data_IF_731750558442
#
_entry.id   IF_731750558442
#
_cell.length_a   1.000
_cell.length_b   1.000
_cell.length_c   1.000
_cell.angle_alpha   90.00
_cell.angle_beta   90.00
_cell.angle_gamma   90.00
#
_symmetry.space_group_name_H-M   'P 1'
#
loop_
_entity.id
_entity.type
_entity.pdbx_description
1 polymer ?
#
# COMPACT_ATOMS: atom_id res chain seq x y z
N UNK A 1 4.23 -43.04 -60.74
CA UNK A 1 3.05 -41.89 -60.57
C UNK A 1 3.31 -41.29 -59.00
N UNK A 2 3.96 -41.48 -57.82
CA UNK A 2 3.25 -41.22 -56.32
C UNK A 2 2.36 -40.22 -55.99
N UNK A 3 0.95 -40.54 -55.72
CA UNK A 3 0.00 -40.03 -55.56
C UNK A 3 -0.07 -39.58 -54.31
N UNK A 4 0.45 -38.60 -53.51
CA UNK A 4 0.13 -37.59 -52.00
C UNK A 4 -1.02 -37.23 -51.89
N UNK A 5 -1.50 -38.00 -51.14
CA UNK A 5 -3.06 -37.74 -50.62
C UNK A 5 -2.45 -37.05 -49.12
N UNK A 6 -2.88 -35.66 -49.26
CA UNK A 6 -2.42 -35.05 -48.47
C UNK A 6 -4.07 -34.58 -47.51
N UNK A 7 -4.10 -35.40 -46.35
CA UNK A 7 -5.25 -35.62 -45.37
C UNK A 7 -5.01 -34.13 -44.31
N UNK A 8 -6.38 -33.13 -45.28
CA UNK A 8 -6.63 -32.34 -44.21
C UNK A 8 -7.40 -32.12 -42.69
N UNK A 9 -6.89 -32.68 -42.02
CA UNK A 9 -7.57 -32.81 -40.63
C UNK A 9 -7.60 -31.47 -40.28
N UNK A 10 -9.05 -31.00 -40.98
CA UNK A 10 -10.00 -30.11 -40.12
C UNK A 10 -10.06 -30.25 -38.53
N UNK A 11 -9.13 -29.63 -37.69
CA UNK A 11 -9.42 -29.70 -36.37
C UNK A 11 -10.55 -28.42 -36.26
N UNK A 12 -11.44 -28.54 -35.94
CA UNK A 12 -12.84 -27.81 -35.49
C UNK A 12 -11.89 -27.54 -34.01
N UNK A 13 -11.48 -26.73 -34.00
CA UNK A 13 -11.25 -26.11 -32.01
C UNK A 13 -12.70 -25.80 -32.20
N UNK A 14 -13.40 -26.54 -31.17
CA UNK A 14 -14.70 -25.66 -30.45
C UNK A 14 -13.69 -24.82 -29.63
N UNK A 15 -14.23 -23.89 -29.75
CA UNK A 15 -14.11 -22.54 -29.03
C UNK A 15 -15.30 -22.86 -27.88
N UNK A 16 -15.07 -23.71 -26.71
CA UNK A 16 -15.89 -23.38 -25.33
C UNK A 16 -15.89 -21.74 -24.90
N UNK A 17 -17.44 -21.38 -25.31
CA UNK A 17 -17.83 -19.96 -25.09
C UNK A 17 -17.88 -20.18 -23.35
N UNK A 18 -16.90 -20.27 -22.76
CA UNK A 18 -17.27 -20.81 -21.09
C UNK A 18 -17.46 -18.66 -20.78
N UNK A 19 -18.60 -19.20 -20.29
CA UNK A 19 -19.59 -17.84 -19.42
C UNK A 19 -18.49 -17.85 -18.92
N UNK A 20 -18.27 -16.91 -18.97
CA UNK A 20 -17.08 -15.99 -17.28
C UNK A 20 -17.76 -15.24 -17.12
N UNK A 21 -19.04 -15.73 -16.36
CA UNK A 21 -20.14 -14.97 -15.45
C UNK A 21 -19.71 -14.95 -14.02
N UNK A 22 -18.99 -16.16 -13.41
CA UNK A 22 -18.73 -16.76 -11.90
C UNK A 22 -17.18 -16.60 -11.25
N UNK A 23 -16.25 -15.10 -11.86
CA UNK A 23 -15.44 -14.47 -10.81
C UNK A 23 -16.07 -14.20 -9.74
N UNK A 24 -15.21 -14.07 -8.72
CA UNK A 24 -15.42 -13.71 -7.04
C UNK A 24 -15.65 -12.41 -7.42
N UNK A 25 -17.15 -11.67 -7.03
CA UNK A 25 -17.05 -10.77 -6.91
C UNK A 25 -16.47 -9.69 -5.94
N UNK A 26 -15.41 -8.89 -6.85
CA UNK A 26 -14.66 -8.29 -6.29
C UNK A 26 -15.53 -7.07 -5.12
N UNK A 27 -14.88 -7.27 -4.04
CA UNK A 27 -15.77 -6.66 -2.66
C UNK A 27 -14.81 -4.80 -2.51
N UNK A 28 -15.17 -3.74 -2.37
CA UNK A 28 -14.47 -2.52 -2.53
C UNK A 28 -14.72 -2.03 -1.49
N UNK A 29 -14.25 -1.84 -0.27
CA UNK A 29 -14.94 -0.89 0.59
C UNK A 29 -13.76 0.35 1.04
N UNK A 30 -14.15 1.32 1.35
CA UNK A 30 -13.53 2.38 1.62
C UNK A 30 -13.86 2.71 3.48
N UNK A 31 -12.21 3.49 3.86
CA UNK A 31 -12.43 3.37 5.28
C UNK A 31 -12.02 4.95 5.07
N UNK A 32 -12.92 6.00 6.26
CA UNK A 32 -12.61 6.99 6.21
C UNK A 32 -12.39 7.10 8.03
N UNK A 33 -11.06 7.75 8.81
CA UNK A 33 -11.25 7.95 9.99
C UNK A 33 -12.59 9.55 10.19
N UNK A 34 -12.67 9.28 12.21
CA UNK A 34 -12.93 10.99 11.99
C UNK A 34 -11.99 11.65 12.00
N UNK A 35 -10.63 11.24 12.15
CA UNK A 35 -9.75 12.64 12.14
C UNK A 35 -9.75 12.85 11.09
N UNK A 36 -9.85 11.92 9.68
CA UNK A 36 -9.88 12.42 8.27
C UNK A 36 -11.13 13.59 7.88
N UNK A 37 -12.54 12.29 8.49
CA UNK A 37 -13.17 13.45 8.03
C UNK A 37 -13.61 14.86 8.46
N UNK A 38 -12.81 15.09 10.15
CA UNK A 38 -12.99 16.55 10.68
C UNK A 38 -11.99 17.21 9.69
N UNK A 39 -10.62 17.14 9.34
CA UNK A 39 -9.85 17.44 8.43
C UNK A 39 -10.19 17.74 7.13
N UNK A 40 -11.39 17.14 6.55
CA UNK A 40 -11.65 17.15 5.52
C UNK A 40 -11.02 16.79 4.15
N UNK A 41 -10.18 15.78 4.44
CA UNK A 41 -9.39 15.84 3.50
C UNK A 41 -9.89 15.02 2.14
N UNK A 42 -9.26 14.81 0.90
CA UNK A 42 -9.90 14.39 -0.02
C UNK A 42 -9.76 13.11 -0.46
N UNK A 43 -9.60 12.15 0.27
CA UNK A 43 -9.12 10.41 0.12
C UNK A 43 -9.51 10.21 1.63
N UNK A 44 -9.55 8.48 0.77
CA UNK A 44 -9.87 7.96 2.64
C UNK A 44 -8.57 7.35 3.09
N UNK A 45 -8.66 7.38 4.46
CA UNK A 45 -7.48 6.34 5.12
C UNK A 45 -6.95 4.98 4.28
N UNK A 46 -7.89 4.51 4.14
CA UNK A 46 -7.50 3.14 3.56
C UNK A 46 -8.57 2.51 2.63
N UNK A 47 -7.99 2.03 1.34
CA UNK A 47 -9.12 1.13 0.42
C UNK A 47 -9.50 -0.33 0.55
N UNK A 48 -9.89 -1.07 1.00
CA UNK A 48 -9.97 -2.43 1.13
C UNK A 48 -10.36 -2.98 -0.27
N UNK A 49 -9.50 -3.78 -1.24
CA UNK A 49 -10.32 -4.55 -2.27
C UNK A 49 -9.82 -5.76 -2.29
N UNK A 50 -11.36 -6.70 -1.69
CA UNK A 50 -11.46 -8.34 -1.40
C UNK A 50 -10.63 -8.41 0.04
N UNK A 51 -9.54 -8.93 0.44
CA UNK A 51 -8.21 -8.98 1.49
C UNK A 51 -7.88 -8.15 1.79
N UNK A 52 -6.82 -7.24 0.85
CA UNK A 52 -6.02 -6.29 0.63
C UNK A 52 -6.13 -4.80 1.26
N UNK A 53 -5.31 -4.31 2.20
CA UNK A 53 -6.19 -3.33 2.77
C UNK A 53 -4.58 -2.43 1.50
N UNK A 54 -5.15 -1.50 1.33
CA UNK A 54 -4.45 0.00 0.64
C UNK A 54 -4.36 1.21 1.35
N UNK A 55 -3.38 1.40 2.71
CA UNK A 55 -3.22 2.44 3.44
C UNK A 55 -2.52 3.91 2.37
N UNK A 56 -3.49 4.26 2.32
CA UNK A 56 -3.16 5.92 2.02
C UNK A 56 -1.65 6.37 2.87
N UNK A 57 -0.78 7.19 1.62
CA UNK A 57 0.25 7.91 2.33
C UNK A 57 0.39 8.52 3.58
N UNK A 58 0.82 8.30 4.61
CA UNK A 58 0.85 8.74 5.74
C UNK A 58 2.11 9.37 6.19
N UNK A 59 1.88 10.44 6.80
CA UNK A 59 3.03 11.85 7.46
C UNK A 59 3.06 11.48 8.85
N UNK A 60 4.18 11.80 9.10
CA UNK A 60 4.51 12.36 10.67
C UNK A 60 3.44 13.10 11.30
N UNK A 61 2.27 13.52 10.88
CA UNK A 61 1.24 14.33 11.80
C UNK A 61 0.72 13.62 13.15
N UNK A 62 0.68 14.86 13.85
CA UNK A 62 0.11 14.38 15.25
C UNK A 62 -1.55 14.10 15.05
N UNK A 63 -2.31 12.82 15.47
CA UNK A 63 -3.33 12.30 15.44
C UNK A 63 -4.50 13.60 15.17
N UNK A 64 -5.50 13.73 14.34
CA UNK A 64 -6.58 14.55 14.05
C UNK A 64 -6.28 16.42 14.12
N UNK A 65 -4.77 16.36 13.59
CA UNK A 65 -3.75 18.12 13.58
C UNK A 65 -3.14 17.72 12.14
N UNK A 66 -3.01 19.02 11.67
CA UNK A 66 -1.94 19.05 10.46
C UNK A 66 -0.60 19.18 10.74
N UNK A 67 -0.06 19.26 12.02
CA UNK A 67 1.24 19.54 12.65
C UNK A 67 1.78 18.69 12.57
N UNK A 68 2.91 18.54 12.02
CA UNK A 68 3.96 17.41 12.35
C UNK A 68 5.08 17.23 13.29
N UNK A 69 4.89 16.02 13.93
CA UNK A 69 6.10 15.91 15.36
C UNK A 69 7.42 16.95 14.86
N UNK A 70 8.19 17.45 16.07
CA UNK A 70 9.02 17.23 16.13
C UNK A 70 9.84 16.81 16.25
N UNK A 71 11.77 17.06 15.61
CA UNK A 71 12.28 16.29 15.80
C UNK A 71 12.89 15.44 14.36
N UNK A 72 12.68 16.51 13.73
CA UNK A 72 13.24 15.47 12.07
C UNK A 72 12.63 14.40 12.01
N UNK A 73 13.04 13.86 11.04
CA UNK A 73 13.18 12.48 10.01
C UNK A 73 12.79 10.98 10.73
N UNK A 74 13.70 11.25 12.05
CA UNK A 74 13.31 10.07 12.95
C UNK A 74 11.87 10.62 13.37
N UNK A 75 12.04 11.17 14.32
CA UNK A 75 10.35 11.40 14.84
C UNK A 75 9.51 11.11 13.83
N UNK A 76 9.64 12.01 12.62
CA UNK A 76 8.38 12.06 11.50
C UNK A 76 8.25 10.32 11.32
N UNK A 77 9.75 9.69 10.98
CA UNK A 77 8.82 8.38 10.61
C UNK A 77 8.42 7.81 11.69
N UNK A 78 8.87 7.58 12.95
CA UNK A 78 7.97 6.88 14.13
C UNK A 78 6.43 6.91 13.78
N UNK A 79 6.48 8.45 13.77
CA UNK A 79 4.85 8.97 13.97
C UNK A 79 4.68 8.32 12.46
N UNK A 80 4.89 8.46 11.81
CA UNK A 80 4.33 7.93 10.28
C UNK A 80 4.02 6.79 10.89
N UNK A 81 4.56 5.68 10.68
CA UNK A 81 4.84 4.24 11.49
C UNK A 81 3.44 3.90 12.69
N UNK A 82 3.43 4.68 13.27
CA UNK A 82 2.47 4.93 14.29
C UNK A 82 0.97 4.93 13.82
N UNK A 83 0.85 6.18 12.50
CA UNK A 83 -0.59 6.69 11.95
C UNK A 83 -0.88 4.97 11.37
N UNK A 84 0.12 4.82 11.14
CA UNK A 84 -0.13 3.33 9.51
C UNK A 84 -0.96 2.28 10.72
N UNK A 85 -0.27 1.90 11.76
CA UNK A 85 -0.65 0.87 12.48
C UNK A 85 -1.98 1.34 13.50
N UNK A 86 -2.20 2.69 13.44
CA UNK A 86 -3.43 3.10 13.93
C UNK A 86 -4.96 2.33 13.20
N UNK A 87 -4.60 3.18 11.86
CA UNK A 87 -5.52 2.90 10.53
C UNK A 87 -5.69 0.78 10.52
N UNK A 88 -4.70 0.26 10.56
CA UNK A 88 -4.37 -1.35 10.04
C UNK A 88 -5.38 -2.05 11.62
N UNK A 89 -4.62 -1.18 12.88
CA UNK A 89 -5.87 -2.01 13.97
C UNK A 89 -7.20 -1.74 13.60
N UNK A 90 -7.50 -0.54 13.30
CA UNK A 90 -9.11 0.08 12.92
C UNK A 90 -9.99 -0.69 12.11
N UNK A 91 -8.78 -1.31 11.26
CA UNK A 91 -9.80 -2.38 10.44
C UNK A 91 -9.49 -4.25 10.71
N UNK A 92 -8.96 -4.13 11.62
CA UNK A 92 -8.82 -5.93 11.87
C UNK A 92 -7.59 -6.20 11.72
N UNK A 93 -6.46 -5.67 11.22
CA UNK A 93 -5.28 -5.81 10.84
C UNK A 93 -4.02 -5.74 11.71
N UNK A 94 -2.84 -5.92 11.17
CA UNK A 94 -1.39 -5.35 12.06
C UNK A 94 -0.85 -4.87 10.85
N UNK A 95 0.54 -4.57 11.80
CA UNK A 95 1.82 -4.37 11.24
C UNK A 95 2.67 -5.43 10.59
N UNK A 96 2.27 -7.09 11.14
CA UNK A 96 2.78 -8.01 10.61
C UNK A 96 2.25 -8.85 9.64
N UNK A 97 0.77 -8.10 9.16
CA UNK A 97 0.42 -8.24 7.79
C UNK A 97 0.68 -7.56 6.53
N UNK A 98 1.68 -6.56 7.02
CA UNK A 98 2.29 -5.42 5.81
C UNK A 98 3.06 -6.29 4.91
N UNK A 99 2.85 -5.88 3.90
CA UNK A 99 3.67 -7.08 2.77
C UNK A 99 4.48 -6.27 1.86
N UNK A 100 3.93 -4.64 1.56
CA UNK A 100 4.67 -4.11 0.55
C UNK A 100 4.52 -2.41 1.07
N UNK A 101 5.71 -1.22 1.03
CA UNK A 101 5.53 -0.25 1.52
C UNK A 101 7.07 0.70 0.50
N UNK A 102 5.62 1.89 0.10
CA UNK A 102 6.51 2.56 -0.91
C UNK A 102 7.02 4.18 0.68
N UNK A 103 8.43 4.34 0.38
CA UNK A 103 8.66 5.11 1.34
C UNK A 103 8.74 6.52 0.37
N UNK A 104 8.39 7.69 0.54
CA UNK A 104 8.81 9.06 -0.11
C UNK A 104 9.67 9.61 1.19
N UNK A 105 10.18 10.68 0.94
CA UNK A 105 11.40 11.35 1.48
C UNK A 105 10.95 12.23 0.58
N UNK A 106 11.82 13.68 1.86
CA UNK A 106 11.76 14.84 0.80
C UNK A 106 12.98 15.56 0.62
N UNK A 107 14.10 14.71 1.38
CA UNK A 107 15.66 14.78 1.18
C UNK A 107 16.32 12.86 1.05
N UNK A 108 16.88 12.61 -0.02
CA UNK A 108 17.35 10.65 -0.19
C UNK A 108 18.70 10.87 0.83
N UNK A 109 18.85 12.17 1.35
CA UNK A 109 20.45 12.40 2.29
C UNK A 109 20.15 11.57 3.64
N UNK A 110 18.64 11.59 4.07
CA UNK A 110 17.92 10.91 4.72
C UNK A 110 17.05 9.52 5.26
N UNK A 111 17.51 9.38 4.39
CA UNK A 111 16.97 7.69 4.14
C UNK A 111 17.76 7.08 5.05
N UNK A 112 19.10 6.75 5.05
CA UNK A 112 19.81 6.09 6.44
C UNK A 112 18.71 6.23 7.72
N UNK A 113 18.83 7.53 8.25
CA UNK A 113 17.87 7.53 9.48
C UNK A 113 16.71 7.04 9.61
N UNK A 114 15.84 7.26 8.44
CA UNK A 114 14.38 7.15 8.19
C UNK A 114 14.28 5.14 8.07
N UNK A 115 15.50 4.65 7.89
CA UNK A 115 15.18 3.40 7.63
C UNK A 115 15.68 2.54 8.87
N UNK A 116 16.78 3.35 9.53
CA UNK A 116 16.91 2.75 11.22
C UNK A 116 15.34 3.05 11.94
N UNK A 117 14.74 3.46 11.76
CA UNK A 117 13.24 3.93 12.43
C UNK A 117 12.60 2.88 11.71
N UNK A 118 12.15 3.17 10.25
CA UNK A 118 11.14 2.05 9.98
C UNK A 118 11.44 0.53 9.89
N UNK A 119 12.75 -0.26 10.34
CA UNK A 119 12.76 -1.64 10.46
C UNK A 119 12.22 -1.49 12.11
N UNK A 120 12.23 -0.96 12.93
CA UNK A 120 12.05 -1.53 14.18
C UNK A 120 10.70 -1.30 14.58
N UNK A 121 9.64 -1.60 13.41
CA UNK A 121 8.10 -1.50 13.66
C UNK A 121 7.77 -2.78 12.64
N UNK A 122 9.45 -3.86 12.51
CA UNK A 122 9.11 -5.02 11.81
C UNK A 122 9.65 -6.24 12.26
N UNK A 123 9.00 -7.73 12.42
CA UNK A 123 9.81 -8.50 12.85
C UNK A 123 11.00 -8.74 11.76
N UNK A 124 12.03 -9.15 12.30
CA UNK A 124 13.49 -9.00 11.57
C UNK A 124 13.86 -10.13 10.22
N UNK A 125 13.18 -11.33 10.27
CA UNK A 125 12.90 -12.35 9.57
C UNK A 125 11.48 -11.79 8.08
N UNK A 126 10.53 -11.13 8.65
CA UNK A 126 9.22 -10.76 7.57
C UNK A 126 9.09 -9.18 7.53
N UNK A 127 9.97 -8.84 7.00
CA UNK A 127 10.15 -7.02 6.63
C UNK A 127 8.93 -7.14 4.85
N UNK A 128 8.62 -6.12 5.23
CA UNK A 128 8.06 -6.29 3.34
C UNK A 128 8.58 -5.53 2.54
N UNK A 129 8.31 -5.95 1.16
CA UNK A 129 8.81 -5.53 -0.20
C UNK A 129 8.67 -4.39 0.21
N UNK A 130 9.73 -3.24 0.09
CA UNK A 130 9.92 -1.65 -0.43
C UNK A 130 10.51 -1.04 -1.52
N UNK A 131 9.98 0.10 -1.71
CA UNK A 131 10.27 0.95 -2.66
C UNK A 131 11.06 2.26 -1.40
N UNK A 132 11.87 3.05 -2.51
CA UNK A 132 12.60 4.39 -1.75
C UNK A 132 13.00 5.23 -2.57
N UNK A 133 12.68 6.79 -2.62
CA UNK A 133 12.75 7.32 -3.22
C UNK A 133 12.67 8.92 -2.84
N UNK A 134 13.15 9.79 -2.98
CA UNK A 134 13.01 11.45 -2.82
C UNK A 134 12.22 12.33 -4.12
N UNK A 135 11.16 13.15 -3.78
CA UNK A 135 11.00 13.96 -3.82
C UNK A 135 11.46 15.27 -3.75
N UNK A 136 10.41 16.78 -4.42
CA UNK A 136 11.00 17.81 -4.31
C UNK A 136 9.91 18.32 -3.12
N UNK A 137 9.29 17.80 -2.37
CA UNK A 137 8.46 18.32 -1.42
C UNK A 137 7.58 16.98 -1.03
N UNK A 138 6.83 16.76 -0.02
CA UNK A 138 5.88 16.17 0.98
C UNK A 138 4.82 16.80 1.42
N UNK A 139 3.58 16.57 1.46
CA UNK A 139 2.31 17.29 2.11
C UNK A 139 3.10 17.66 3.34
N UNK A 140 2.28 18.71 3.70
CA UNK A 140 2.30 19.86 5.18
C UNK A 140 4.05 19.85 5.66
N UNK A 141 4.91 19.69 3.90
CA UNK A 141 6.54 19.85 4.27
C UNK A 141 6.85 19.30 4.89
N UNK A 142 6.57 17.25 5.02
CA UNK A 142 7.14 16.67 5.90
C UNK A 142 8.25 15.83 5.35
N UNK A 143 8.70 15.27 6.29
CA UNK A 143 10.65 14.69 5.85
C UNK A 143 10.18 13.68 4.93
N UNK A 144 8.87 12.87 5.39
CA UNK A 144 8.64 11.15 5.22
C UNK A 144 7.48 11.17 4.80
N UNK A 145 6.92 10.35 4.00
CA UNK A 145 5.53 10.05 3.82
C UNK A 145 5.66 8.16 3.56
N UNK A 146 5.09 7.47 3.77
CA UNK A 146 4.64 6.15 3.85
C UNK A 146 3.26 6.03 3.20
N UNK A 147 2.86 5.00 2.48
CA UNK A 147 2.01 4.06 2.30
C UNK A 147 2.27 2.69 2.39
N UNK A 148 0.96 1.79 2.28
CA UNK A 148 1.69 0.20 2.77
C UNK A 148 0.52 -0.20 2.40
N UNK A 149 0.81 -1.97 1.67
CA UNK A 149 -0.23 -2.50 1.66
C UNK A 149 -0.58 -4.14 2.51
N UNK A 150 -1.22 -3.87 3.32
CA UNK A 150 -1.52 -5.16 3.91
C UNK A 150 -2.43 -6.11 3.19
N UNK A 151 -2.75 -7.16 4.10
CA UNK A 151 -3.96 -8.19 4.24
C UNK A 151 -5.16 -8.39 5.54
N UNK A 152 -6.39 -8.32 5.58
CA UNK A 152 -6.83 -7.96 6.60
C UNK A 152 -6.71 -9.02 7.32
#
# INVERSE_FOLDING_TARGET
MIIAILIITSSCVETRTSNYNNGPNTQIDYYVSENTKKLDFPFSDATIVNNVIYVAGQVGNIPGSNELVKGGIKEETRQTMKNIEEILTSLGSSMEKVFKCTCMLSDISEWGEMSEEYRKVFNDNKKPSRSAFAGTGLALGAKVEIECWAVK
#
